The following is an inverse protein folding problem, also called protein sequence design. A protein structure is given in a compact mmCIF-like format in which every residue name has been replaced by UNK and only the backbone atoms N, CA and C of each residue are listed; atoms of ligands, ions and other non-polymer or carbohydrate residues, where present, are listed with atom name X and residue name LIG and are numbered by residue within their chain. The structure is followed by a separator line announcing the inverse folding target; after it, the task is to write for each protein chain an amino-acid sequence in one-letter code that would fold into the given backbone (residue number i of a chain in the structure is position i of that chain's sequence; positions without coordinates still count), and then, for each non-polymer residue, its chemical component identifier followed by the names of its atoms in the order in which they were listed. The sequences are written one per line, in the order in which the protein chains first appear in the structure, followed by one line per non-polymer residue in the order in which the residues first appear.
data_IF_285441072680
#
_entry.id   IF_285441072680
#
_cell.length_a   1.000
_cell.length_b   1.000
_cell.length_c   1.000
_cell.angle_alpha   90.00
_cell.angle_beta   90.00
_cell.angle_gamma   90.00
#
_symmetry.space_group_name_H-M   'P 1'
#
loop_
_entity.id
_entity.type
_entity.pdbx_description
1 polymer ?
#
# COMPACT_ATOMS: atom_id res chain seq x y z
N UNK A 1 1.05 18.69 -4.70
CA UNK A 1 -0.04 18.22 -3.76
C UNK A 1 0.16 16.51 -3.89
N UNK A 2 -0.01 16.07 -3.01
CA UNK A 2 0.28 14.61 -2.81
C UNK A 2 -1.14 14.14 -3.26
N UNK A 3 -0.70 12.97 -4.37
CA UNK A 3 -2.00 12.24 -5.19
C UNK A 3 -2.16 11.20 -3.86
N UNK A 4 -3.41 11.05 -3.90
CA UNK A 4 -3.95 9.49 -2.99
C UNK A 4 -3.57 8.42 -3.92
N UNK A 5 -3.14 7.56 -3.09
CA UNK A 5 -2.54 6.39 -3.68
C UNK A 5 -3.33 4.92 -3.20
N UNK A 6 -3.87 4.05 -4.14
CA UNK A 6 -5.19 2.73 -3.53
C UNK A 6 -4.05 1.46 -4.33
N UNK A 7 -3.68 1.02 -3.48
CA UNK A 7 -2.96 -0.57 -3.61
C UNK A 7 -3.73 -1.68 -3.96
N UNK A 8 -4.68 -1.88 -5.11
CA UNK A 8 -5.77 -3.23 -5.10
C UNK A 8 -4.91 -4.38 -4.57
N UNK A 9 -5.67 -5.45 -4.35
CA UNK A 9 -5.60 -6.96 -3.89
C UNK A 9 -4.26 -7.42 -3.53
N UNK A 10 -3.64 -6.15 -2.50
CA UNK A 10 -2.24 -6.73 -1.97
C UNK A 10 -2.78 -8.01 -0.67
N UNK A 11 -1.89 -8.74 -0.41
CA UNK A 11 -1.52 -9.24 1.21
C UNK A 11 -1.24 -8.75 2.00
N UNK A 12 -1.63 -7.98 3.27
CA UNK A 12 -0.42 -7.32 4.40
C UNK A 12 -0.21 -8.46 4.75
N UNK A 13 1.00 -8.55 5.39
CA UNK A 13 2.09 -9.69 6.12
C UNK A 13 1.49 -11.16 5.67
N UNK A 14 0.67 -11.19 4.08
CA UNK A 14 0.27 -12.29 3.73
C UNK A 14 -0.51 -12.99 4.29
N UNK A 15 -1.83 -12.39 4.72
CA UNK A 15 -3.21 -12.28 4.83
C UNK A 15 -4.02 -12.07 3.44
N UNK A 16 -5.10 -12.44 3.58
CA UNK A 16 -6.12 -12.73 2.78
C UNK A 16 -6.44 -10.99 1.71
N UNK A 17 -6.23 -11.41 0.38
CA UNK A 17 -6.19 -9.96 -0.57
C UNK A 17 -7.14 -8.92 0.02
N UNK A 18 -6.70 -7.59 -0.29
CA UNK A 18 -7.48 -6.29 0.28
C UNK A 18 -7.14 -5.33 -0.24
N UNK A 19 -7.60 -4.11 -0.50
CA UNK A 19 -6.97 -2.95 -1.04
C UNK A 19 -6.46 -2.40 -0.01
N UNK A 20 -5.85 -1.47 -0.10
CA UNK A 20 -5.34 -0.42 0.58
C UNK A 20 -5.54 1.27 0.16
N UNK A 21 -6.18 2.27 0.68
CA UNK A 21 -6.27 3.50 0.63
C UNK A 21 -5.44 4.68 1.32
N UNK A 22 -4.42 5.15 0.72
CA UNK A 22 -3.10 5.92 1.41
C UNK A 22 -3.59 7.55 0.86
N UNK A 23 -3.66 8.59 2.57
CA UNK A 23 -3.67 9.68 1.70
C UNK A 23 -2.42 10.43 2.72
N UNK A 24 -2.00 11.50 2.07
CA UNK A 24 -0.74 11.79 2.85
C UNK A 24 0.38 11.02 4.10
N UNK A 25 0.57 9.72 2.95
CA UNK A 25 1.36 9.01 3.72
C UNK A 25 0.97 8.31 5.02
N UNK A 26 -0.70 8.00 4.83
CA UNK A 26 -0.95 7.25 6.42
C UNK A 26 -2.16 6.58 5.14
N UNK A 27 -2.25 5.43 6.34
CA UNK A 27 -3.56 4.37 4.95
C UNK A 27 -4.55 5.01 6.18
N UNK A 28 -5.40 4.93 5.16
CA UNK A 28 -6.94 6.11 5.51
C UNK A 28 -7.84 4.75 5.68
N UNK A 29 -7.85 4.10 5.27
CA UNK A 29 -8.97 2.86 4.60
C UNK A 29 -8.44 1.40 4.32
N UNK A 30 -9.12 0.51 4.80
CA UNK A 30 -8.80 -1.26 3.85
C UNK A 30 -9.85 -2.01 4.41
N UNK A 31 -9.93 -2.31 2.77
CA UNK A 31 -11.09 -2.79 2.59
C UNK A 31 -11.31 -3.64 0.90
N UNK A 32 -12.30 -4.44 0.73
CA UNK A 32 -12.45 -4.88 -0.71
C UNK A 32 -13.22 -3.85 -1.69
N UNK A 33 -12.70 -3.69 -2.91
CA UNK A 33 -13.20 -3.12 -3.67
C UNK A 33 -13.38 -1.57 -3.53
N UNK A 34 -12.31 -1.03 -3.11
CA UNK A 34 -11.92 0.44 -2.74
C UNK A 34 -11.76 1.20 -4.20
N UNK A 35 -12.57 2.14 -3.96
CA UNK A 35 -12.45 3.09 -5.41
C UNK A 35 -12.31 4.39 -4.80
N UNK A 36 -11.11 5.54 -5.34
CA UNK A 36 -10.44 6.88 -5.20
C UNK A 36 -10.71 7.57 -6.27
N UNK A 37 -11.22 8.92 -6.24
CA UNK A 37 -11.12 9.57 -7.78
C UNK A 37 -9.72 10.18 -7.89
N UNK A 38 -9.00 10.11 -9.11
CA UNK A 38 -8.02 10.70 -8.79
C UNK A 38 -6.92 9.96 -8.43
N UNK A 39 -6.70 8.88 -7.66
CA UNK A 39 -5.72 8.46 -7.11
C UNK A 39 -4.76 7.59 -7.96
N UNK A 40 -3.41 7.67 -7.77
CA UNK A 40 -2.60 6.81 -8.25
C UNK A 40 -3.26 5.19 -8.11
N UNK A 41 -3.51 4.07 -8.82
CA UNK A 41 -3.53 3.08 -8.55
C UNK A 41 -2.09 1.78 -8.68
N UNK A 42 -1.84 1.09 -8.05
CA UNK A 42 -1.06 -0.07 -7.43
C UNK A 42 -1.82 -1.29 -7.96
N UNK A 43 -2.03 -2.30 -8.99
CA UNK A 43 -2.35 -3.19 -9.30
C UNK A 43 -1.67 -4.38 -8.27
N UNK A 44 -2.01 -4.90 -7.07
CA UNK A 44 -0.75 -5.88 -6.47
C UNK A 44 -1.07 -7.18 -7.04
N UNK A 45 -2.45 -7.80 -7.54
CA UNK A 45 -2.71 -9.02 -8.27
C UNK A 45 -2.52 -10.19 -6.98
N UNK A 46 -2.36 -10.00 -5.29
CA UNK A 46 -2.54 -10.77 -4.52
C UNK A 46 -0.83 -11.38 -4.00
N UNK A 47 -0.29 -10.38 -4.57
CA UNK A 47 1.26 -10.17 -3.77
C UNK A 47 1.06 -9.52 -2.24
N UNK A 48 2.15 -9.99 -1.70
CA UNK A 48 1.97 -9.77 -0.09
C UNK A 48 2.86 -8.33 0.11
N UNK A 49 2.09 -7.28 0.78
CA UNK A 49 2.36 -5.90 0.98
C UNK A 49 3.38 -6.28 2.58
N UNK A 50 4.06 -5.45 2.79
CA UNK A 50 5.24 -5.57 4.14
C UNK A 50 5.00 -4.15 4.47
N UNK A 51 5.19 -3.90 5.24
CA UNK A 51 6.19 -2.87 6.19
C UNK A 51 6.65 -2.67 5.39
N UNK A 52 7.51 -1.16 5.37
CA UNK A 52 9.13 -0.89 4.42
C UNK A 52 9.92 -1.40 5.46
N UNK A 53 10.78 -1.78 4.94
CA UNK A 53 12.11 -2.80 5.77
C UNK A 53 12.60 -1.94 6.50
N UNK A 54 13.21 -2.07 7.72
CA UNK A 54 13.92 -1.48 8.71
C UNK A 54 16.01 -1.59 8.35
N UNK A 55 16.25 -0.91 8.09
CA UNK A 55 17.92 -1.63 7.79
C UNK A 55 18.55 -0.73 8.76
N UNK A 56 18.91 -1.95 9.84
CA UNK A 56 19.57 -1.52 11.49
C UNK A 56 21.10 -1.34 11.08
N UNK A 57 21.36 -1.58 10.40
CA UNK A 57 23.29 -1.62 9.54
C UNK A 57 23.64 -1.75 8.37
N UNK A 58 23.92 -0.70 8.30
CA UNK A 58 24.85 -0.04 6.31
C UNK A 58 26.15 0.79 6.70
N UNK A 59 26.91 0.35 5.77
CA UNK A 59 27.99 1.43 5.56
C UNK A 59 27.46 2.22 4.25
N UNK A 60 26.70 3.33 4.02
CA UNK A 60 26.10 4.38 3.57
C UNK A 60 27.37 5.50 2.99
N UNK A 61 27.85 5.41 1.84
CA UNK A 61 28.98 6.46 1.61
C UNK A 61 28.72 8.08 2.25
#
# INVERSE_FOLDING_TARGET
MVSDLLVRGARPLGADPVDLLLRDGRIVEIGAGLTSRGARVVEADGLVALPGLVDLHTHLR
#
